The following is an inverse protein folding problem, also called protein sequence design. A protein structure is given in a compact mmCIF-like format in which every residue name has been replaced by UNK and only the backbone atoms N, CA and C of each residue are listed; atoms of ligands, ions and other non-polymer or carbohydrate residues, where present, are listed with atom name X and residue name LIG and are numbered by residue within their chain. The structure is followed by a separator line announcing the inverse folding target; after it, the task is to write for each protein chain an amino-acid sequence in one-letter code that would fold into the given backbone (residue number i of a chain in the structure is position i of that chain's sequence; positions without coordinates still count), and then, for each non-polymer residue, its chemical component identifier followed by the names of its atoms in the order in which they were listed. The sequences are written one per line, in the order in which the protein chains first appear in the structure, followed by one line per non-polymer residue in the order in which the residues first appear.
data_IF_015554298792
#
_entry.id   IF_015554298792
#
_cell.length_a   1.000
_cell.length_b   1.000
_cell.length_c   1.000
_cell.angle_alpha   90.00
_cell.angle_beta   90.00
_cell.angle_gamma   90.00
#
_symmetry.space_group_name_H-M   'P 1'
#
loop_
_entity.id
_entity.type
_entity.pdbx_description
1 polymer ?
#
# COMPACT_ATOMS: atom_id res chain seq x y z
N UNK A 1 24.57 30.53 -11.86
CA UNK A 1 25.02 29.30 -12.94
C UNK A 1 23.90 28.28 -12.79
N UNK A 2 22.64 28.26 -13.12
CA UNK A 2 21.88 27.73 -13.43
C UNK A 2 22.36 27.08 -14.74
N UNK A 3 22.73 26.24 -14.78
CA UNK A 3 22.55 25.55 -16.36
C UNK A 3 23.35 24.03 -16.11
N UNK A 4 22.86 22.60 -15.74
CA UNK A 4 23.55 21.42 -16.15
C UNK A 4 22.25 20.98 -15.20
N UNK A 5 21.61 20.78 -15.94
CA UNK A 5 20.21 19.36 -16.05
C UNK A 5 20.97 18.22 -15.62
N UNK A 6 20.82 17.70 -14.47
CA UNK A 6 21.67 16.46 -14.24
C UNK A 6 21.54 15.47 -15.67
N UNK A 7 22.16 14.50 -15.82
CA UNK A 7 22.33 14.10 -17.28
C UNK A 7 21.59 12.75 -16.94
N UNK A 8 20.83 12.49 -15.54
CA UNK A 8 19.41 11.26 -15.24
C UNK A 8 18.59 11.75 -16.38
N UNK A 9 18.26 13.71 -16.16
CA UNK A 9 16.64 13.86 -16.44
C UNK A 9 16.96 13.86 -18.22
N UNK A 10 18.03 13.76 -18.88
CA UNK A 10 18.39 13.69 -19.95
C UNK A 10 18.16 12.13 -20.33
N UNK A 11 18.04 11.14 -19.99
CA UNK A 11 18.20 10.02 -20.31
C UNK A 11 16.73 9.56 -19.83
N UNK A 12 15.82 9.97 -19.43
CA UNK A 12 14.40 9.49 -18.76
C UNK A 12 14.08 9.15 -17.80
N UNK A 13 14.85 8.86 -16.53
CA UNK A 13 14.64 8.83 -15.44
C UNK A 13 13.36 9.40 -14.66
N UNK A 14 12.48 8.63 -14.60
CA UNK A 14 11.35 9.95 -13.53
C UNK A 14 11.17 9.53 -12.26
N UNK A 15 12.20 9.23 -12.01
CA UNK A 15 12.54 9.68 -10.45
C UNK A 15 12.86 10.74 -9.91
N UNK A 16 12.17 11.31 -8.97
CA UNK A 16 12.91 12.72 -8.42
C UNK A 16 13.92 12.45 -7.98
N UNK A 17 14.48 13.84 -7.94
CA UNK A 17 16.37 14.10 -7.34
C UNK A 17 15.90 13.51 -5.73
N UNK A 18 15.02 14.30 -5.41
CA UNK A 18 15.22 14.06 -4.11
C UNK A 18 13.63 13.83 -3.37
N UNK A 19 13.22 12.78 -2.43
CA UNK A 19 11.97 12.31 -2.13
C UNK A 19 11.16 13.45 -2.08
N UNK A 20 11.46 14.64 -1.25
CA UNK A 20 10.88 15.78 -0.96
C UNK A 20 10.19 16.82 -2.08
N UNK A 21 10.93 16.19 -3.33
CA UNK A 21 10.65 16.69 -4.68
C UNK A 21 8.87 16.21 -5.08
N UNK A 22 8.78 15.30 -4.28
CA UNK A 22 7.34 15.04 -4.60
C UNK A 22 6.55 15.29 -3.39
N UNK A 23 6.42 16.28 -3.06
CA UNK A 23 5.67 17.60 -1.76
C UNK A 23 6.18 18.11 -1.66
N UNK A 24 6.12 19.06 -2.99
CA UNK A 24 7.70 20.38 -2.33
C UNK A 24 6.65 21.34 -1.57
N UNK A 25 5.63 21.93 -1.58
CA UNK A 25 4.79 22.56 -0.31
C UNK A 25 4.66 21.88 0.91
N UNK A 26 4.52 20.19 1.04
CA UNK A 26 4.58 19.60 2.45
C UNK A 26 3.05 19.71 2.65
N UNK A 27 2.20 19.66 1.30
CA UNK A 27 0.59 19.42 1.29
C UNK A 27 0.55 18.14 1.90
N UNK A 28 0.81 17.04 1.26
CA UNK A 28 0.43 15.82 1.56
C UNK A 28 1.06 15.30 2.74
N UNK A 29 2.32 15.67 3.34
CA UNK A 29 2.59 15.46 4.69
C UNK A 29 1.85 16.23 5.96
N UNK A 30 1.73 17.50 5.57
CA UNK A 30 0.52 17.97 6.66
C UNK A 30 -0.86 17.49 6.30
N UNK A 31 -1.21 16.84 5.60
CA UNK A 31 -2.50 16.38 5.42
C UNK A 31 -2.68 14.85 6.60
N UNK A 32 -1.67 14.31 5.66
CA UNK A 32 -1.35 13.21 6.70
C UNK A 32 -0.79 12.48 7.98
N UNK A 33 -0.25 13.81 8.50
CA UNK A 33 0.84 13.89 9.67
C UNK A 33 0.03 14.82 10.56
N UNK A 34 -0.59 15.72 10.31
CA UNK A 34 -1.02 17.32 10.92
C UNK A 34 -0.06 18.23 11.44
N UNK A 35 1.17 17.85 10.98
CA UNK A 35 2.70 18.51 10.68
C UNK A 35 3.19 18.64 10.03
N UNK A 36 3.78 20.62 9.37
CA UNK A 36 4.69 20.45 8.61
C UNK A 36 6.11 19.84 8.83
N UNK A 37 6.44 18.93 7.90
CA UNK A 37 7.67 18.20 7.79
C UNK A 37 7.75 17.69 6.35
N UNK A 38 9.52 17.84 6.08
CA UNK A 38 9.84 16.96 4.76
C UNK A 38 9.29 15.25 5.06
N UNK A 39 9.59 14.98 3.75
CA UNK A 39 9.12 13.19 3.92
C UNK A 39 10.83 12.70 4.19
N UNK A 40 11.24 13.11 3.55
CA UNK A 40 12.72 13.09 4.42
C UNK A 40 12.81 13.20 5.63
N UNK A 41 12.96 13.77 6.33
CA UNK A 41 12.70 14.16 7.91
C UNK A 41 11.70 13.08 8.43
N UNK A 42 10.45 13.04 7.66
CA UNK A 42 9.85 11.77 8.40
C UNK A 42 9.74 10.33 8.22
N UNK A 43 10.63 9.95 6.99
CA UNK A 43 11.20 8.60 7.31
C UNK A 43 12.30 8.29 7.61
N UNK A 44 13.08 9.16 8.02
CA UNK A 44 14.06 9.67 9.13
C UNK A 44 14.17 9.24 10.32
N UNK A 45 13.16 10.02 10.77
CA UNK A 45 12.03 9.31 12.29
C UNK A 45 11.95 7.86 12.27
N UNK A 46 11.12 7.66 11.43
CA UNK A 46 10.32 6.32 11.16
C UNK A 46 11.18 5.18 11.56
N UNK A 47 12.68 5.44 10.53
CA UNK A 47 13.21 4.56 10.96
C UNK A 47 14.29 4.13 12.32
N UNK A 48 14.50 5.33 13.05
CA UNK A 48 14.73 5.45 14.45
C UNK A 48 13.91 4.28 15.50
N UNK A 49 12.63 4.03 15.20
CA UNK A 49 11.98 3.56 15.74
C UNK A 49 11.98 1.22 15.44
N UNK A 50 12.97 1.34 14.09
CA UNK A 50 13.52 -0.29 14.23
C UNK A 50 13.07 -0.87 15.01
N UNK A 51 13.97 -0.69 16.45
CA UNK A 51 14.23 -1.76 17.26
C UNK A 51 12.77 -1.87 17.91
N UNK A 52 12.13 -0.83 18.24
CA UNK A 52 10.60 -1.08 18.40
C UNK A 52 9.93 -2.30 17.76
N UNK A 53 9.99 -1.73 16.36
CA UNK A 53 9.19 -2.67 15.38
C UNK A 53 9.62 -4.03 15.70
N UNK A 54 11.01 -4.57 15.74
CA UNK A 54 11.53 -5.49 16.00
C UNK A 54 10.99 -6.51 17.06
N UNK A 55 10.67 -5.59 18.16
CA UNK A 55 10.42 -6.25 19.43
C UNK A 55 8.48 -6.76 19.38
N UNK A 56 7.87 -5.54 18.48
CA UNK A 56 6.54 -6.00 18.43
C UNK A 56 6.08 -6.33 17.56
N UNK A 57 7.03 -6.63 16.47
CA UNK A 57 6.35 -7.58 15.46
C UNK A 57 7.32 -8.84 15.01
N UNK A 58 7.82 -9.25 16.37
CA UNK A 58 8.57 -10.35 16.49
C UNK A 58 7.17 -11.60 16.54
N UNK A 59 6.94 -12.32 15.42
CA UNK A 59 5.50 -13.05 15.96
C UNK A 59 5.79 -14.71 14.14
N UNK A 60 4.95 -15.49 14.75
CA UNK A 60 4.74 -16.48 13.81
C UNK A 60 4.37 -15.74 12.28
N UNK A 61 4.63 -16.24 11.49
CA UNK A 61 4.07 -15.76 10.27
C UNK A 61 4.19 -16.63 9.08
N UNK A 62 3.35 -17.16 8.10
CA UNK A 62 3.41 -18.26 6.60
C UNK A 62 4.38 -17.53 5.78
N UNK A 63 5.11 -18.51 5.81
CA UNK A 63 6.27 -18.15 4.61
C UNK A 63 6.28 -19.02 3.33
N UNK A 64 6.64 -18.80 2.11
CA UNK A 64 6.21 -19.46 1.28
C UNK A 64 7.67 -19.83 -0.01
N UNK A 65 7.19 -20.17 -1.15
CA UNK A 65 7.78 -19.43 -2.37
C UNK A 65 7.30 -18.63 -2.99
N UNK A 66 7.68 -17.49 -2.96
CA UNK A 66 6.92 -16.10 -3.36
C UNK A 66 7.92 -15.72 -4.61
N UNK A 67 7.46 -15.39 -5.98
CA UNK A 67 7.56 -14.84 -7.26
C UNK A 67 8.54 -13.38 -7.03
N UNK A 68 7.90 -12.68 -6.19
CA UNK A 68 8.94 -11.63 -5.45
C UNK A 68 8.80 -10.37 -6.35
N UNK A 69 7.88 -10.54 -7.83
CA UNK A 69 7.92 -9.69 -8.73
C UNK A 69 6.56 -9.89 -8.93
N UNK A 70 5.17 -10.31 -8.59
CA UNK A 70 4.09 -9.76 -8.79
C UNK A 70 3.59 -8.75 -9.31
N UNK A 71 3.14 -8.45 -10.54
CA UNK A 71 2.51 -7.43 -10.68
C UNK A 71 1.86 -7.71 -12.65
N UNK A 72 1.25 -6.87 -13.29
CA UNK A 72 0.32 -7.07 -14.12
C UNK A 72 1.29 -7.26 -15.54
N UNK A 73 2.51 -6.64 -15.89
CA UNK A 73 3.91 -7.17 -16.22
C UNK A 73 4.08 -8.58 -16.63
N UNK A 74 4.25 -9.25 -15.02
CA UNK A 74 4.28 -10.68 -15.05
C UNK A 74 3.14 -11.64 -15.11
N UNK A 75 2.14 -11.12 -15.82
CA UNK A 75 0.71 -11.89 -15.87
C UNK A 75 -0.09 -11.64 -17.38
N UNK A 76 0.28 -13.08 -17.88
CA UNK A 76 0.20 -12.84 -19.86
C UNK A 76 -1.89 -13.67 -19.39
N UNK A 77 -2.88 -13.12 -20.37
CA UNK A 77 -3.99 -13.37 -20.83
C UNK A 77 -3.77 -14.18 -21.97
N UNK A 78 -4.04 -15.27 -21.81
CA UNK A 78 -4.39 -16.22 -23.92
C UNK A 78 -5.80 -15.66 -24.25
N UNK A 79 -5.70 -16.34 -25.14
CA UNK A 79 -7.34 -16.13 -26.43
C UNK A 79 -7.96 -16.80 -25.81
N UNK A 80 -8.05 -17.78 -24.61
CA UNK A 80 -9.05 -18.71 -23.82
C UNK A 80 -9.13 -18.12 -22.62
N UNK A 81 -8.72 -17.07 -22.48
CA UNK A 81 -9.03 -16.45 -20.86
C UNK A 81 -7.75 -16.85 -19.91
N UNK A 82 -7.07 -17.67 -19.97
CA UNK A 82 -5.83 -18.33 -19.04
C UNK A 82 -5.35 -17.44 -18.52
N UNK A 83 -4.91 -17.36 -17.46
CA UNK A 83 -3.93 -16.51 -16.99
C UNK A 83 -2.69 -17.29 -16.48
N UNK A 84 -1.57 -16.56 -17.10
CA UNK A 84 -0.61 -17.37 -16.68
C UNK A 84 0.62 -16.50 -16.20
N UNK A 85 1.25 -17.25 -15.13
CA UNK A 85 2.47 -16.28 -14.30
C UNK A 85 3.96 -16.69 -15.27
N UNK A 86 4.70 -15.06 -15.68
CA UNK A 86 5.69 -15.16 -16.26
C UNK A 86 6.93 -14.52 -15.81
N UNK A 87 8.20 -14.55 -15.63
CA UNK A 87 9.19 -13.87 -15.23
C UNK A 87 10.16 -14.36 -14.09
N UNK A 88 10.08 -15.57 -13.97
CA UNK A 88 10.69 -16.15 -12.26
C UNK A 88 12.19 -15.79 -11.74
N UNK A 89 12.85 -15.03 -12.37
CA UNK A 89 13.86 -14.38 -12.20
C UNK A 89 14.66 -14.30 -10.75
N UNK A 90 13.31 -13.41 -9.98
CA UNK A 90 13.41 -12.78 -8.46
C UNK A 90 12.55 -14.06 -7.37
N UNK A 91 12.35 -15.19 -7.74
CA UNK A 91 12.02 -16.01 -7.30
C UNK A 91 12.73 -16.60 -5.73
N UNK A 92 11.85 -16.29 -4.47
CA UNK A 92 12.50 -16.37 -3.11
C UNK A 92 11.92 -17.37 -2.31
N UNK A 93 12.26 -17.98 -1.78
CA UNK A 93 12.00 -19.08 -0.74
C UNK A 93 11.95 -18.64 0.79
N UNK A 94 11.23 -18.86 1.56
CA UNK A 94 11.15 -18.55 2.85
C UNK A 94 10.49 -16.92 2.92
N UNK A 95 9.68 -16.43 1.99
CA UNK A 95 9.41 -14.72 1.91
C UNK A 95 7.58 -15.15 2.62
N UNK A 96 7.50 -14.25 3.57
CA UNK A 96 5.81 -14.00 3.48
C UNK A 96 4.89 -13.93 2.81
N UNK A 97 3.80 -14.74 2.51
CA UNK A 97 3.09 -15.35 1.80
C UNK A 97 2.60 -13.57 1.19
N UNK A 98 2.27 -12.51 1.61
CA UNK A 98 1.69 -11.04 1.37
C UNK A 98 2.16 -10.78 0.31
N UNK A 99 3.58 -10.94 0.40
CA UNK A 99 4.70 -10.14 -0.49
C UNK A 99 4.08 -9.92 -1.79
N UNK A 100 3.75 -11.15 -2.83
CA UNK A 100 3.19 -11.20 -3.72
C UNK A 100 1.86 -10.22 -3.93
N UNK A 101 0.76 -10.66 -3.06
CA UNK A 101 -0.38 -10.12 -3.31
C UNK A 101 -0.27 -8.72 -3.09
N UNK A 102 0.24 -8.48 -2.05
CA UNK A 102 0.64 -6.85 -1.89
C UNK A 102 1.40 -6.17 -2.28
N UNK A 103 1.87 -6.91 -3.49
CA UNK A 103 2.97 -5.90 -4.76
C UNK A 103 1.95 -5.90 -5.35
N UNK A 104 1.29 -6.99 -6.16
CA UNK A 104 -0.07 -6.69 -7.25
C UNK A 104 -1.09 -5.17 -6.95
N UNK A 105 -1.70 -5.53 -5.57
CA UNK A 105 -2.46 -4.32 -4.83
C UNK A 105 -1.75 -3.33 -5.19
N UNK A 106 -0.43 -2.78 -4.94
CA UNK A 106 0.29 -1.65 -5.21
C UNK A 106 0.40 -0.96 -6.72
N UNK A 107 0.74 -2.53 -7.64
CA UNK A 107 1.02 -2.08 -9.26
C UNK A 107 -0.50 -1.75 -9.31
N UNK A 108 -1.26 -1.79 -8.99
CA UNK A 108 -3.03 -1.88 -9.23
C UNK A 108 -3.60 -0.14 -9.05
N UNK A 109 -2.80 -0.14 -7.99
CA UNK A 109 -3.08 1.42 -7.34
C UNK A 109 -1.93 2.32 -8.06
N UNK A 110 -0.58 2.28 -8.26
CA UNK A 110 -0.16 3.15 -8.64
C UNK A 110 0.30 3.00 -10.22
N UNK A 111 0.48 1.89 -10.89
CA UNK A 111 0.58 1.72 -12.42
C UNK A 111 -0.41 1.32 -12.77
N UNK A 112 -1.63 1.16 -12.87
CA UNK A 112 -2.69 0.96 -14.13
C UNK A 112 -3.66 1.64 -13.24
N UNK A 113 -3.66 2.69 -12.08
CA UNK A 113 -5.30 3.11 -11.90
C UNK A 113 -4.93 4.71 -12.25
N UNK A 114 -5.87 5.14 -13.52
CA UNK A 114 -5.77 6.38 -14.23
C UNK A 114 -5.75 7.46 -13.33
N UNK A 115 -4.98 8.44 -14.00
CA UNK A 115 -4.95 9.72 -13.87
C UNK A 115 -6.51 10.88 -13.51
N UNK A 116 -7.48 9.80 -14.37
CA UNK A 116 -8.64 10.23 -14.52
C UNK A 116 -9.39 10.09 -13.36
N UNK A 117 -8.89 9.43 -11.71
CA UNK A 117 -9.69 8.82 -11.07
C UNK A 117 -9.48 10.24 -10.03
N UNK A 118 -10.04 10.35 -9.29
CA UNK A 118 -10.20 11.67 -7.88
C UNK A 118 -9.10 11.02 -6.63
N UNK A 119 -8.01 12.19 -6.51
CA UNK A 119 -6.99 11.42 -5.41
C UNK A 119 -7.53 11.60 -4.28
N UNK A 120 -8.86 12.43 -4.19
CA UNK A 120 -9.21 12.16 -2.91
C UNK A 120 -9.95 10.80 -2.62
N UNK A 121 -10.39 10.60 -3.40
CA UNK A 121 -11.02 8.50 -3.65
C UNK A 121 -9.61 8.02 -2.88
N UNK A 122 -7.99 8.10 -3.90
CA UNK A 122 -7.00 7.58 -3.91
C UNK A 122 -6.55 7.62 -2.33
N UNK A 123 -6.60 8.83 -1.69
CA UNK A 123 -5.94 9.25 -0.40
C UNK A 123 -7.02 8.47 0.31
N UNK A 124 -8.48 8.18 0.19
CA UNK A 124 -9.24 7.70 1.29
C UNK A 124 -8.85 5.99 1.10
N UNK A 125 -8.58 5.28 0.29
CA UNK A 125 -8.25 3.86 -0.49
C UNK A 125 -6.72 3.54 0.37
N UNK A 126 -5.78 4.85 0.86
CA UNK A 126 -4.83 4.73 1.14
C UNK A 126 -4.70 4.45 3.08
N UNK A 127 -5.54 5.29 3.41
CA UNK A 127 -5.79 5.43 4.37
C UNK A 127 -6.71 3.92 5.04
N UNK A 128 -7.96 3.83 4.06
CA UNK A 128 -8.88 2.37 4.57
C UNK A 128 -8.11 1.16 4.50
N UNK A 129 -7.10 1.16 3.50
CA UNK A 129 -6.45 -0.06 3.36
C UNK A 129 -4.95 -0.03 4.44
N UNK A 130 -4.62 0.78 4.74
CA UNK A 130 -3.47 1.22 5.70
C UNK A 130 -4.26 0.50 7.18
N UNK A 131 -5.65 1.17 7.61
CA UNK A 131 -6.28 0.74 8.85
C UNK A 131 -6.63 -0.85 8.51
N UNK A 132 -6.52 -1.60 7.45
CA UNK A 132 -7.04 -3.07 7.95
C UNK A 132 -7.08 -3.60 9.20
N UNK A 133 -8.20 -4.54 9.77
CA UNK A 133 -8.01 -4.80 11.15
C UNK A 133 -7.40 -5.95 11.07
N UNK A 134 -7.60 -6.66 10.32
CA UNK A 134 -7.84 -8.03 9.92
C UNK A 134 -7.55 -8.91 8.79
N UNK A 135 -7.07 -10.09 8.11
CA UNK A 135 -6.91 -10.70 7.30
C UNK A 135 -8.99 -10.85 6.63
N UNK A 136 -9.84 -11.38 7.32
CA UNK A 136 -11.23 -11.67 7.56
C UNK A 136 -11.80 -11.05 7.37
N UNK A 137 -11.88 -9.74 7.22
CA UNK A 137 -13.10 -8.64 7.14
C UNK A 137 -12.90 -8.07 5.58
N UNK A 138 -14.19 -8.44 5.39
CA UNK A 138 -14.76 -7.73 4.22
C UNK A 138 -14.21 -6.73 3.71
N UNK A 139 -13.76 -5.88 2.87
CA UNK A 139 -13.08 -4.18 2.41
C UNK A 139 -14.58 -3.65 2.34
N UNK A 140 -14.76 -2.47 2.98
CA UNK A 140 -15.94 -1.75 3.03
C UNK A 140 -16.52 -0.75 1.92
N UNK A 141 -17.13 -1.69 0.74
CA UNK A 141 -17.29 -1.05 -0.78
C UNK A 141 -18.44 0.01 -0.35
N UNK A 142 -19.49 0.07 0.27
CA UNK A 142 -20.54 0.89 0.36
C UNK A 142 -20.32 2.37 0.11
N UNK A 143 -19.57 2.76 0.42
CA UNK A 143 -19.18 4.48 1.09
C UNK A 143 -18.13 4.43 -0.76
N UNK A 144 -17.62 3.79 -0.59
CA UNK A 144 -16.45 3.80 -1.64
C UNK A 144 -16.62 3.35 -3.19
N UNK A 145 -18.04 2.83 -3.77
CA UNK A 145 -18.53 2.62 -4.64
C UNK A 145 -19.52 3.92 -5.16
N UNK A 146 -20.32 4.46 -4.54
CA UNK A 146 -20.57 5.78 -4.68
C UNK A 146 -20.27 6.68 -5.35
N UNK A 147 -18.41 6.60 -4.69
CA UNK A 147 -17.78 8.06 -4.84
C UNK A 147 -17.07 7.83 -6.63
N UNK A 148 -16.96 6.26 -6.88
CA UNK A 148 -16.30 5.90 -8.16
C UNK A 148 -17.47 5.48 -9.27
N UNK A 149 -18.53 5.08 -9.16
CA UNK A 149 -20.10 4.51 -9.41
C UNK A 149 -19.41 4.56 -11.22
N UNK A 150 -19.55 6.02 -11.48
CA UNK A 150 -18.84 6.89 -12.90
C UNK A 150 -18.08 6.10 -13.67
N UNK A 151 -16.96 5.96 -12.68
CA UNK A 151 -15.91 5.07 -13.44
C UNK A 151 -15.48 3.58 -13.28
N UNK A 152 -15.73 3.54 -14.70
CA UNK A 152 -15.14 1.75 -14.53
C UNK A 152 -14.11 0.97 -14.32
N UNK A 153 -13.08 1.89 -14.78
CA UNK A 153 -11.58 1.68 -14.06
C UNK A 153 -11.23 1.59 -12.71
N UNK A 154 -11.93 2.39 -11.88
CA UNK A 154 -12.17 2.63 -10.25
C UNK A 154 -13.13 1.72 -9.86
N UNK A 155 -14.06 1.03 -10.36
CA UNK A 155 -14.90 -0.12 -10.05
C UNK A 155 -14.40 -1.44 -10.10
N UNK A 156 -13.76 -1.62 -11.25
CA UNK A 156 -12.88 -2.94 -11.68
C UNK A 156 -11.62 -2.57 -10.57
N UNK A 157 -10.84 -1.34 -10.38
CA UNK A 157 -9.46 -1.85 -9.28
C UNK A 157 -10.33 -2.29 -7.77
N UNK A 158 -11.79 -1.48 -7.26
CA UNK A 158 -12.45 -1.84 -6.02
C UNK A 158 -12.99 -3.30 -6.12
N UNK A 159 -13.31 -3.91 -7.19
CA UNK A 159 -13.77 -5.27 -7.02
C UNK A 159 -12.46 -5.97 -7.13
N UNK A 160 -11.38 -5.89 -8.03
CA UNK A 160 -10.41 -6.52 -7.49
C UNK A 160 -9.95 -6.84 -6.52
N UNK A 161 -9.71 -5.31 -5.89
CA UNK A 161 -9.08 -5.30 -4.32
C UNK A 161 -9.49 -5.83 -3.57
N UNK A 162 -11.22 -6.46 -3.28
CA UNK A 162 -11.99 -7.00 -2.91
C UNK A 162 -11.88 -8.76 -2.95
N UNK A 163 -11.67 -8.92 -4.09
CA UNK A 163 -11.20 -10.33 -4.69
C UNK A 163 -9.65 -10.52 -3.73
N UNK A 164 -9.08 -9.78 -4.49
CA UNK A 164 -7.15 -10.15 -3.70
C UNK A 164 -7.70 -10.20 -1.95
N UNK A 165 -8.35 -9.19 -1.29
CA UNK A 165 -8.46 -9.31 -0.11
C UNK A 165 -8.83 -11.26 0.16
N UNK A 166 -10.04 -11.71 -0.41
CA UNK A 166 -9.86 -12.82 -0.34
C UNK A 166 -9.00 -13.71 -0.17
N UNK A 167 -8.43 -13.52 -1.75
CA UNK A 167 -7.27 -14.57 -1.62
C UNK A 167 -6.32 -14.42 -0.28
N UNK A 168 -6.33 -13.23 -0.01
CA UNK A 168 -5.23 -12.91 0.99
C UNK A 168 -5.34 -13.70 2.37
N UNK A 169 -6.72 -13.61 2.85
CA UNK A 169 -7.20 -14.29 3.73
C UNK A 169 -7.08 -15.77 4.03
N UNK A 170 -7.28 -16.75 2.61
CA UNK A 170 -6.58 -17.66 3.01
C UNK A 170 -5.58 -17.89 3.27
N UNK A 171 -4.80 -17.46 2.87
CA UNK A 171 -3.22 -17.68 3.44
C UNK A 171 -3.12 -17.05 5.09
N UNK A 172 -3.76 -16.52 5.63
CA UNK A 172 -3.08 -16.06 6.85
C UNK A 172 -4.38 -16.39 7.76
N UNK A 173 -5.77 -16.94 7.57
CA UNK A 173 -6.54 -17.42 8.22
C UNK A 173 -6.80 -19.04 8.40
N UNK A 174 -5.75 -19.66 8.00
CA UNK A 174 -5.87 -20.97 7.95
C UNK A 174 -6.20 -21.86 9.45
N UNK A 175 -6.97 -22.78 9.90
CA UNK A 175 -7.00 -23.45 10.80
C UNK A 175 -5.49 -23.36 11.54
N UNK A 176 -4.04 -23.22 11.42
CA UNK A 176 -3.22 -23.65 11.36
C UNK A 176 -2.88 -21.55 11.83
N UNK A 177 -3.59 -20.89 11.34
CA UNK A 177 -3.31 -19.23 11.33
C UNK A 177 -2.62 -18.90 12.57
N UNK A 178 -1.53 -18.15 12.92
CA UNK A 178 -0.76 -17.75 14.22
C UNK A 178 -1.86 -16.58 14.55
N UNK A 179 -2.02 -16.01 13.91
CA UNK A 179 -2.60 -14.69 14.18
C UNK A 179 -3.70 -14.16 13.06
N UNK A 180 -5.07 -13.88 13.62
CA UNK A 180 -5.58 -12.95 12.70
C UNK A 180 -5.91 -11.73 12.90
N UNK A 181 -4.96 -10.52 12.40
CA UNK A 181 -4.80 -9.32 12.52
C UNK A 181 -4.01 -8.54 11.35
N UNK A 182 -4.35 -7.84 11.14
CA UNK A 182 -3.89 -6.77 9.91
C UNK A 182 -2.83 -6.02 9.59
N UNK A 183 -1.79 -6.30 10.54
CA UNK A 183 -0.47 -5.53 10.71
C UNK A 183 0.25 -5.99 10.01
N UNK A 184 0.48 -7.66 9.39
CA UNK A 184 1.59 -7.94 8.31
C UNK A 184 0.73 -7.28 6.82
N UNK A 185 -0.37 -7.14 6.79
CA UNK A 185 -0.74 -6.40 5.72
C UNK A 185 -0.25 -4.82 5.56
N UNK A 186 -0.33 -4.21 6.40
CA UNK A 186 0.13 -2.65 6.70
C UNK A 186 1.80 -2.77 6.20
N UNK A 187 2.59 -3.64 6.75
CA UNK A 187 3.91 -3.88 6.93
C UNK A 187 4.16 -4.34 5.23
N UNK A 188 3.45 -5.24 4.91
CA UNK A 188 3.75 -5.54 3.03
C UNK A 188 3.12 -4.26 2.02
N UNK A 189 2.08 -3.58 2.74
CA UNK A 189 2.06 -2.29 1.90
C UNK A 189 2.44 -0.79 2.04
N UNK A 190 3.22 -0.94 3.26
CA UNK A 190 4.42 0.48 3.26
C UNK A 190 5.85 -0.27 2.81
N UNK A 191 5.89 -1.48 2.63
CA UNK A 191 7.37 -1.83 2.40
C UNK A 191 7.21 -1.75 0.57
N UNK A 192 6.15 -2.25 -0.20
CA UNK A 192 6.11 -1.62 -1.36
C UNK A 192 5.46 -0.18 -1.87
N UNK A 193 5.10 0.36 -0.92
CA UNK A 193 5.05 1.96 -1.65
C UNK A 193 6.19 2.73 -1.42
N UNK A 194 6.73 2.06 -0.23
CA UNK A 194 8.33 2.60 -0.12
C UNK A 194 9.05 2.43 -1.61
N UNK A 195 8.29 0.86 -1.93
CA UNK A 195 9.92 0.43 -2.64
C UNK A 195 9.58 1.19 -4.11
N UNK A 196 8.21 1.71 -4.41
CA UNK A 196 8.41 2.00 -5.75
C UNK A 196 8.13 3.12 -5.91
N UNK A 197 8.85 4.36 -4.82
CA UNK A 197 9.34 5.02 -4.63
C UNK A 197 10.83 5.28 -5.76
N UNK A 198 11.39 4.12 -5.43
CA UNK A 198 12.75 3.82 -6.37
C UNK A 198 13.08 3.54 -7.78
N UNK A 199 11.59 2.82 -8.10
CA UNK A 199 11.71 2.45 -9.31
C UNK A 199 11.30 3.12 -10.89
N UNK A 200 11.93 3.62 -11.97
CA UNK A 200 11.67 4.13 -12.63
C UNK A 200 10.50 3.97 -13.58
N UNK A 201 9.87 2.84 -13.51
CA UNK A 201 8.45 3.03 -14.55
C UNK A 201 7.01 3.60 -13.84
N UNK A 202 7.27 3.79 -12.47
CA UNK A 202 6.27 4.84 -12.11
C UNK A 202 6.35 6.50 -12.64
N UNK A 203 5.92 7.04 -13.10
CA UNK A 203 5.64 8.59 -13.35
C UNK A 203 5.78 9.43 -11.95
N UNK A 204 5.77 10.72 -11.78
CA UNK A 204 5.81 11.58 -10.76
C UNK A 204 4.82 11.65 -9.78
N UNK A 205 3.28 11.67 -10.79
CA UNK A 205 2.32 11.54 -10.18
C UNK A 205 2.31 10.07 -10.00
N UNK A 206 2.15 9.30 -10.24
CA UNK A 206 1.68 7.75 -9.68
C UNK A 206 3.02 7.48 -8.12
N UNK A 207 4.36 8.07 -8.76
CA UNK A 207 5.31 8.16 -7.23
C UNK A 207 4.39 9.12 -5.89
N UNK A 208 4.00 10.37 -6.14
CA UNK A 208 3.07 10.79 -5.21
C UNK A 208 2.06 10.03 -4.53
N UNK A 209 1.17 9.39 -5.62
CA UNK A 209 0.40 8.29 -5.16
C UNK A 209 0.94 7.10 -4.04
N UNK A 210 2.02 6.88 -4.36
CA UNK A 210 2.92 6.10 -3.37
C UNK A 210 3.26 6.31 -2.11
N UNK A 211 4.01 7.59 -2.00
CA UNK A 211 4.53 8.35 -0.97
C UNK A 211 3.06 8.73 0.07
N UNK A 212 2.20 8.83 -0.47
CA UNK A 212 1.09 8.90 0.63
C UNK A 212 0.49 7.97 0.93
N UNK A 213 0.57 6.65 0.21
CA UNK A 213 0.42 5.33 0.99
C UNK A 213 1.42 4.82 1.72
N UNK A 214 2.78 5.09 1.37
CA UNK A 214 3.97 4.70 2.49
C UNK A 214 4.15 5.69 3.75
N UNK A 215 3.50 7.28 3.97
CA UNK A 215 3.05 7.95 4.78
C UNK A 215 1.99 7.60 5.45
N UNK A 216 0.33 6.94 4.96
CA UNK A 216 -0.37 6.41 5.69
C UNK A 216 -0.33 4.83 6.50
N UNK A 217 0.29 3.85 5.78
CA UNK A 217 0.80 3.06 6.16
C UNK A 217 2.08 3.63 7.49
N UNK A 218 3.25 4.14 7.41
CA UNK A 218 4.34 4.33 8.25
C UNK A 218 3.69 5.30 9.38
N UNK A 219 2.55 5.54 9.15
CA UNK A 219 1.53 6.26 10.72
C UNK A 219 0.99 5.30 11.44
N UNK A 220 -0.08 4.68 10.61
CA UNK A 220 -0.60 3.17 11.33
C UNK A 220 0.28 2.40 11.80
N UNK A 221 1.87 2.07 11.63
CA UNK A 221 3.04 1.23 11.92
C UNK A 221 3.02 1.90 13.07
N UNK A 222 3.68 3.04 13.49
CA UNK A 222 4.14 4.06 14.36
C UNK A 222 3.18 3.78 15.91
N UNK A 223 1.56 4.01 15.28
CA UNK A 223 0.90 3.35 15.74
C UNK A 223 0.31 2.15 16.78
N UNK A 224 0.48 1.22 16.08
CA UNK A 224 0.26 0.14 16.01
C UNK A 224 2.07 -0.31 17.46
N UNK A 225 2.52 0.40 17.41
CA UNK A 225 3.73 -0.08 18.36
C UNK A 225 4.11 1.12 19.49
N UNK A 226 2.54 1.71 19.48
CA UNK A 226 2.31 2.77 20.58
C UNK A 226 3.49 3.67 20.59
N UNK A 227 4.04 4.40 19.51
CA UNK A 227 4.42 5.99 19.33
C UNK A 227 3.08 7.10 19.08
N UNK A 228 3.30 7.98 20.16
CA UNK A 228 2.44 9.17 19.45
C UNK A 228 2.53 9.61 18.27
N UNK A 229 1.33 9.40 17.47
CA UNK A 229 1.29 9.93 15.95
C UNK A 229 0.36 11.70 16.32
N UNK A 230 0.28 11.88 16.98
CA UNK A 230 -0.75 13.15 17.22
C UNK A 230 -1.90 12.98 16.89
N UNK A 231 -2.59 14.30 17.06
CA UNK A 231 -4.16 14.39 16.72
C UNK A 231 -4.77 13.91 15.38
N UNK A 232 -4.05 14.45 14.08
CA UNK A 232 -4.53 14.15 13.24
C UNK A 232 -4.37 13.00 12.67
N UNK A 233 -3.28 12.04 12.87
CA UNK A 233 -3.08 10.59 12.39
C UNK A 233 -3.94 9.98 13.65
N UNK A 234 -4.44 10.26 14.43
CA UNK A 234 -5.01 9.52 15.43
C UNK A 234 -6.76 9.67 15.24
N UNK A 235 -7.19 10.80 14.78
CA UNK A 235 -8.58 11.07 14.09
C UNK A 235 -8.97 10.20 12.91
N UNK A 236 -8.14 10.39 11.70
CA UNK A 236 -8.36 9.47 10.64
C UNK A 236 -7.78 8.13 10.95
N UNK A 237 -6.92 7.74 11.50
CA UNK A 237 -6.77 5.94 11.80
C UNK A 237 -8.37 5.43 12.98
N UNK A 238 -8.55 6.36 13.66
CA UNK A 238 -9.99 5.43 14.34
C UNK A 238 -11.24 5.70 13.67
N UNK A 239 -11.19 7.23 12.59
CA UNK A 239 -12.34 7.24 11.90
C UNK A 239 -12.59 5.96 10.91
N UNK A 240 -11.25 5.29 10.03
CA UNK A 240 -11.41 4.25 9.60
C UNK A 240 -11.43 3.13 9.67
N UNK A 241 -11.19 3.04 11.06
CA UNK A 241 -11.62 1.77 12.52
C UNK A 241 -12.67 1.54 12.29
N UNK A 242 -13.41 2.33 12.23
CA UNK A 242 -14.43 2.66 12.53
C UNK A 242 -15.88 1.74 11.31
N UNK A 243 -15.33 2.56 10.25
CA UNK A 243 -15.81 1.90 8.98
C UNK A 243 -15.73 0.68 9.08
N UNK A 244 -14.35 -0.14 9.40
CA UNK A 244 -14.49 -1.40 9.52
C UNK A 244 -14.68 -2.24 10.37
N UNK A 245 -15.13 -1.42 11.64
CA UNK A 245 -15.98 -2.43 12.37
C UNK A 245 -17.35 -2.40 11.78
N UNK A 246 -17.81 -1.53 11.51
CA UNK A 246 -19.54 -1.83 11.04
C UNK A 246 -19.57 -2.28 9.89
N UNK A 247 -18.47 -3.38 9.27
CA UNK A 247 -18.27 -4.66 8.61
C UNK A 247 -18.04 -6.08 9.15
N UNK A 248 -17.55 -6.21 10.50
CA UNK A 248 -16.95 -7.39 11.50
C UNK A 248 -18.30 -8.31 11.40
N UNK A 249 -20.03 -8.12 10.98
CA UNK A 249 -21.13 -9.06 10.84
C UNK A 249 -20.60 -9.64 9.16
N UNK A 250 -19.84 -9.27 8.01
CA UNK A 250 -19.67 -9.42 7.18
C UNK A 250 -18.28 -9.80 7.01
N UNK A 251 -18.21 -11.44 7.70
CA UNK A 251 -17.19 -12.24 7.55
C UNK A 251 -16.98 -12.34 5.76
N UNK A 252 -16.04 -12.44 5.71
CA UNK A 252 -15.41 -13.73 4.45
C UNK A 252 -15.47 -14.49 4.35
N UNK A 253 -16.68 -15.45 4.34
CA UNK A 253 -16.75 -16.66 4.33
C UNK A 253 -15.85 -17.53 3.46
N UNK A 254 -14.97 -18.67 3.88
CA UNK A 254 -14.13 -19.36 3.06
C UNK A 254 -15.04 -20.42 2.68
#
# INVERSE_FOLDING_TARGET
KRELQAPALAAGFQNPREIDDLDPEGNLIQEVLGVRKTARDFFTEFVTHEKVFDQKFEREVFVGLCHNDLHGGNLLLDSQGLVWLIDFATVKKDVHVLIDPTKFVSACLFLYLGDNISEDFVRSIAKLLSVTPDATTALPLSSTNELIKDDPCAMFLVDLLARLRYCICIYEIGDEGPHNDGVPFAVALFSWSARMLSYNEPNLFQKTRALYFALASAQRLLWEVGVDVGPVPLEWIEEFRQVWEGRKGRRLST
#
